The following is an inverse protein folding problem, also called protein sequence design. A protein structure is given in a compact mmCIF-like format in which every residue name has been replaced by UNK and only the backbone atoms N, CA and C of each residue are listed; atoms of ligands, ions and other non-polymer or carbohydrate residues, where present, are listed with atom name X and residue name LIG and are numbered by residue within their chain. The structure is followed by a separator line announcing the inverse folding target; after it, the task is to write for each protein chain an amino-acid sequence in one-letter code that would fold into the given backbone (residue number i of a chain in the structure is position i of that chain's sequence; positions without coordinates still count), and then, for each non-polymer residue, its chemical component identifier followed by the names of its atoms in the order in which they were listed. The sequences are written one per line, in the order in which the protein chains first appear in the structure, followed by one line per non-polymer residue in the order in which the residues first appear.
data_IF_719805659823
#
_entry.id   IF_719805659823
#
_cell.length_a   1.000
_cell.length_b   1.000
_cell.length_c   1.000
_cell.angle_alpha   90.00
_cell.angle_beta   90.00
_cell.angle_gamma   90.00
#
_symmetry.space_group_name_H-M   'P 1'
#
loop_
_entity.id
_entity.type
_entity.pdbx_description
1 polymer ?
#
# COMPACT_ATOMS: atom_id res chain seq x y z
N UNK A 1 -18.49 -11.10 -0.08
CA UNK A 1 -17.43 -9.66 0.05
C UNK A 1 -16.10 -9.97 -0.98
N UNK A 2 -16.01 -8.94 -1.98
CA UNK A 2 -15.27 -8.84 -3.02
C UNK A 2 -13.74 -8.54 -2.89
N UNK A 3 -12.89 -9.55 -2.77
CA UNK A 3 -11.82 -9.53 -2.33
C UNK A 3 -10.82 -9.09 -3.73
N UNK A 4 -11.18 -8.24 -4.03
CA UNK A 4 -10.16 -7.24 -5.19
C UNK A 4 -9.12 -6.48 -4.89
N UNK A 5 -7.69 -7.01 -4.54
CA UNK A 5 -6.87 -6.00 -4.41
C UNK A 5 -6.66 -4.97 -5.57
N UNK A 6 -7.30 -5.30 -6.98
CA UNK A 6 -7.23 -4.14 -7.73
C UNK A 6 -8.28 -3.15 -8.04
N UNK A 7 -8.75 -3.07 -6.48
CA UNK A 7 -10.15 -2.66 -6.66
C UNK A 7 -9.43 -0.63 -7.14
N UNK A 8 -9.51 0.65 -7.98
CA UNK A 8 -9.06 1.03 -8.55
C UNK A 8 -8.76 2.11 -7.34
N UNK A 9 -9.52 2.39 -6.39
CA UNK A 9 -9.55 3.51 -5.42
C UNK A 9 -7.90 2.87 -4.63
N UNK A 10 -7.85 1.85 -4.24
CA UNK A 10 -6.41 1.04 -3.94
C UNK A 10 -5.34 1.80 -4.39
N UNK A 11 -5.53 2.18 -5.91
CA UNK A 11 -4.32 2.45 -6.51
C UNK A 11 -2.90 1.96 -6.31
N UNK A 12 -3.09 0.71 -6.36
CA UNK A 12 -2.13 -0.24 -5.84
C UNK A 12 -0.61 -0.23 -6.80
N UNK A 13 0.66 -0.21 -6.38
CA UNK A 13 1.83 -0.01 -7.36
C UNK A 13 2.60 -0.73 -6.67
N UNK A 14 3.44 -1.35 -7.71
CA UNK A 14 4.99 -1.88 -7.24
C UNK A 14 6.06 -0.91 -7.10
N UNK A 15 6.68 -1.56 -5.92
CA UNK A 15 7.78 -0.23 -5.37
C UNK A 15 9.02 -1.04 -6.42
N UNK A 16 9.10 0.24 -7.19
CA UNK A 16 10.49 0.21 -8.37
C UNK A 16 11.74 -0.12 -7.78
N UNK A 17 12.27 -1.45 -8.16
CA UNK A 17 14.12 -1.81 -7.18
C UNK A 17 13.24 -2.59 -6.47
N UNK A 18 12.19 -2.77 -6.26
CA UNK A 18 11.87 -4.42 -5.15
C UNK A 18 11.12 -5.39 -5.48
N UNK A 19 12.08 -6.87 -5.63
CA UNK A 19 11.19 -7.99 -6.05
C UNK A 19 9.61 -7.89 -6.01
N UNK A 20 8.89 -7.62 -4.85
CA UNK A 20 7.93 -8.41 -4.70
C UNK A 20 6.84 -6.80 -3.94
N UNK A 21 7.33 -6.30 -3.35
CA UNK A 21 6.80 -4.84 -2.65
C UNK A 21 5.49 -4.03 -3.11
N UNK A 22 4.82 -4.16 -2.73
CA UNK A 22 3.46 -3.14 -3.44
C UNK A 22 3.28 -2.09 -1.99
N UNK A 23 2.51 -1.34 -3.13
CA UNK A 23 2.10 0.18 -1.90
C UNK A 23 0.36 0.18 -2.56
N UNK A 24 -0.86 0.41 -1.46
CA UNK A 24 -1.93 0.36 -1.39
C UNK A 24 -2.16 1.60 -0.82
N UNK A 25 -3.25 2.51 -1.18
CA UNK A 25 -3.89 3.76 -0.78
C UNK A 25 -5.01 3.64 -0.04
N UNK A 26 -5.57 3.42 0.78
CA UNK A 26 -6.94 3.02 1.64
C UNK A 26 -7.54 4.54 1.41
N UNK A 27 -6.58 5.76 1.44
CA UNK A 27 -6.89 6.90 1.53
C UNK A 27 -5.72 7.59 1.11
N UNK A 28 -6.31 9.56 0.85
CA UNK A 28 -5.65 10.61 0.65
C UNK A 28 -3.94 10.06 1.30
N UNK A 29 -4.45 9.50 2.89
CA UNK A 29 -3.11 9.79 4.00
C UNK A 29 -3.22 8.55 4.28
N UNK A 30 -3.58 7.11 4.46
CA UNK A 30 -3.23 6.46 4.94
C UNK A 30 -2.57 5.49 3.47
N UNK A 31 -1.01 4.97 3.87
CA UNK A 31 -0.27 4.03 2.47
C UNK A 31 -0.15 2.31 3.97
N UNK A 32 -0.44 1.81 2.83
CA UNK A 32 0.04 0.37 3.28
C UNK A 32 1.18 -0.12 2.16
N UNK A 33 2.23 -0.38 2.84
CA UNK A 33 2.74 -1.35 2.14
C UNK A 33 2.82 -2.70 2.33
N UNK A 34 2.64 -3.79 1.75
CA UNK A 34 3.01 -5.62 1.68
C UNK A 34 3.85 -5.86 0.40
N UNK A 35 3.81 -7.21 0.73
CA UNK A 35 4.88 -8.14 0.13
C UNK A 35 4.18 -9.68 -0.44
N UNK A 36 4.07 -9.65 -1.48
CA UNK A 36 3.29 -10.90 -2.00
C UNK A 36 3.88 -11.98 -1.75
N UNK A 37 3.87 -13.38 -1.04
CA UNK A 37 4.56 -13.95 -0.47
C UNK A 37 3.63 -15.48 -1.15
N UNK A 38 3.47 -16.15 -2.13
CA UNK A 38 2.61 -17.11 -2.64
C UNK A 38 1.49 -17.40 -2.51
N UNK A 39 1.16 -17.60 -0.97
CA UNK A 39 -0.79 -17.85 -1.09
C UNK A 39 -0.60 -16.54 -0.18
N UNK A 40 0.00 -15.67 0.52
CA UNK A 40 -0.32 -14.69 1.64
C UNK A 40 0.43 -13.13 1.37
N UNK A 41 -0.42 -12.49 1.94
CA UNK A 41 0.24 -11.12 2.01
C UNK A 41 0.95 -10.54 2.95
N UNK A 42 2.25 -10.50 3.09
CA UNK A 42 3.11 -9.71 4.17
C UNK A 42 2.87 -7.99 4.38
N UNK A 43 2.29 -7.86 5.36
CA UNK A 43 2.00 -6.76 5.83
C UNK A 43 3.26 -6.07 6.41
N UNK A 44 3.69 -5.38 5.56
CA UNK A 44 5.36 -4.50 6.03
C UNK A 44 4.85 -3.16 6.65
N UNK A 45 4.58 -2.19 6.73
CA UNK A 45 3.46 -1.25 7.16
C UNK A 45 2.38 -0.58 6.39
N UNK A 46 1.31 -0.28 7.79
CA UNK A 46 0.08 0.40 7.14
C UNK A 46 0.07 2.21 8.57
N UNK A 47 0.47 2.93 7.60
CA UNK A 47 0.46 4.09 8.39
C UNK A 47 -0.26 5.66 7.49
N UNK A 48 0.19 6.27 8.05
CA UNK A 48 -0.24 7.88 7.65
C UNK A 48 1.35 8.51 6.70
N UNK A 49 0.62 8.44 5.64
CA UNK A 49 2.00 8.85 4.66
C UNK A 49 2.99 10.21 4.65
N UNK A 50 1.92 11.41 5.81
CA UNK A 50 2.05 12.25 5.56
C UNK A 50 1.84 13.13 7.66
N UNK A 51 2.70 13.03 8.30
CA UNK A 51 2.44 13.49 9.81
C UNK A 51 3.19 14.96 9.46
N UNK A 52 4.11 15.11 8.34
CA UNK A 52 5.06 16.01 8.03
C UNK A 52 4.87 17.27 6.81
N UNK A 53 3.83 16.75 6.23
CA UNK A 53 3.74 18.20 5.16
C UNK A 53 2.39 19.04 5.83
N UNK A 54 2.41 19.51 7.04
CA UNK A 54 1.47 20.18 7.51
C UNK A 54 2.15 21.57 8.50
N UNK A 55 3.54 21.34 8.27
CA UNK A 55 4.08 22.96 8.76
C UNK A 55 5.06 23.79 7.52
N UNK A 56 4.26 24.84 6.91
CA UNK A 56 3.76 25.39 6.15
C UNK A 56 4.94 26.42 5.18
#
# INVERSE_FOLDING_TARGET
MTENLRYPALRVQRIRGTGKIWEARASLTLRITFQEGGEHLNLRSAGHHDAVLRNP
#
